data_IF_286770327426
#
_entry.id   IF_286770327426
#
_cell.length_a   1.000
_cell.length_b   1.000
_cell.length_c   1.000
_cell.angle_alpha   90.00
_cell.angle_beta   90.00
_cell.angle_gamma   90.00
#
_symmetry.space_group_name_H-M   'P 1'
#
loop_
_entity.id
_entity.type
_entity.pdbx_description
1 polymer ?
#
# COMPACT_ATOMS: atom_id res chain seq x y z
N UNK A 1 47.03 34.47 -31.78
CA UNK A 1 46.57 35.19 -32.78
C UNK A 1 45.20 34.59 -33.08
N UNK A 2 43.95 36.31 -32.46
CA UNK A 2 43.82 37.03 -32.86
C UNK A 2 42.90 36.72 -34.34
N UNK A 3 41.96 36.69 -34.62
CA UNK A 3 40.82 38.42 -34.79
C UNK A 3 39.29 38.17 -34.76
N UNK A 4 38.64 38.74 -34.25
CA UNK A 4 37.58 39.61 -34.22
C UNK A 4 36.17 38.68 -34.75
N UNK A 5 35.14 38.83 -33.78
CA UNK A 5 33.97 40.27 -33.81
C UNK A 5 32.81 40.52 -35.23
N UNK A 6 32.16 40.60 -35.56
CA UNK A 6 30.94 40.84 -35.29
C UNK A 6 29.38 40.49 -35.23
N UNK A 7 28.60 40.39 -34.55
CA UNK A 7 27.39 41.67 -34.30
C UNK A 7 26.03 41.13 -35.34
N UNK A 8 24.56 41.27 -34.59
CA UNK A 8 23.10 41.08 -35.13
C UNK A 8 22.48 40.94 -34.18
N UNK A 9 21.65 42.02 -33.56
CA UNK A 9 20.77 42.44 -32.88
C UNK A 9 19.21 42.42 -33.64
N UNK A 10 17.53 41.68 -33.23
CA UNK A 10 16.62 42.56 -33.42
C UNK A 10 15.62 42.07 -32.28
N UNK A 11 15.65 42.25 -31.59
CA UNK A 11 14.50 43.56 -31.19
C UNK A 11 12.95 42.98 -31.53
N UNK A 12 11.83 43.00 -30.93
CA UNK A 12 10.85 43.28 -30.14
C UNK A 12 9.53 42.46 -29.49
N UNK A 13 9.40 43.20 -28.10
CA UNK A 13 8.17 43.46 -27.21
C UNK A 13 6.94 42.65 -27.25
N UNK A 14 6.50 41.91 -26.15
CA UNK A 14 5.17 42.51 -25.82
C UNK A 14 5.00 41.79 -24.16
N UNK A 15 5.17 42.84 -23.67
CA UNK A 15 3.91 43.00 -22.28
C UNK A 15 3.23 41.89 -21.40
N UNK A 16 3.62 42.11 -20.26
CA UNK A 16 3.22 42.76 -19.34
C UNK A 16 1.80 41.92 -18.81
N UNK A 17 1.86 41.16 -17.48
CA UNK A 17 0.16 41.48 -16.51
C UNK A 17 1.18 40.30 -15.48
N UNK A 18 1.67 40.86 -13.83
CA UNK A 18 1.08 41.55 -13.18
C UNK A 18 0.64 40.73 -11.77
N UNK A 19 1.05 39.78 -11.25
CA UNK A 19 0.68 39.46 -9.64
C UNK A 19 1.80 40.45 -8.60
N UNK A 20 0.49 41.59 -8.63
CA UNK A 20 1.19 41.85 -6.84
C UNK A 20 0.58 41.67 -6.03
N UNK A 21 1.09 41.18 -4.89
CA UNK A 21 0.48 40.70 -3.92
C UNK A 21 -0.29 41.69 -3.13
N UNK A 22 -1.27 42.56 -2.95
CA UNK A 22 -2.11 43.28 -2.60
C UNK A 22 -1.65 43.06 -0.94
N UNK A 23 -1.34 43.49 0.31
CA UNK A 23 -1.08 43.16 1.42
C UNK A 23 -2.28 44.56 2.41
N UNK A 24 -3.82 43.81 2.00
CA UNK A 24 -4.91 44.03 2.69
C UNK A 24 -5.09 43.37 4.19
N UNK A 25 -5.00 44.94 5.30
CA UNK A 25 -4.89 44.71 6.72
C UNK A 25 -6.24 44.50 6.99
N UNK A 26 -7.20 44.18 7.39
CA UNK A 26 -8.23 43.73 7.87
C UNK A 26 -8.08 42.83 9.32
N UNK A 27 -8.37 43.60 10.07
CA UNK A 27 -9.33 43.05 11.79
C UNK A 27 -8.99 41.71 11.92
N UNK A 28 -9.04 41.29 13.41
CA UNK A 28 -9.19 40.35 14.08
C UNK A 28 -10.90 39.13 14.06
N UNK A 29 -10.22 37.65 13.46
CA UNK A 29 -10.91 36.95 14.23
C UNK A 29 -12.14 36.51 13.56
N UNK A 30 -11.88 35.74 12.18
CA UNK A 30 -12.74 34.18 12.44
C UNK A 30 -12.16 33.76 11.26
N UNK A 31 -11.68 32.23 12.09
CA UNK A 31 -10.79 31.75 10.66
C UNK A 31 -11.78 30.44 10.09
N UNK A 32 -11.52 31.21 8.41
CA UNK A 32 -12.64 30.77 7.27
C UNK A 32 -11.59 29.43 7.08
N UNK A 33 -12.19 27.93 7.57
CA UNK A 33 -12.00 26.79 7.46
C UNK A 33 -11.79 26.49 6.13
N UNK A 34 -10.71 27.04 5.31
CA UNK A 34 -10.97 26.60 3.47
C UNK A 34 -10.99 24.97 3.40
N UNK A 35 -12.21 24.24 3.02
CA UNK A 35 -12.01 22.99 3.04
C UNK A 35 -11.19 23.16 2.00
N UNK A 36 -9.99 22.18 2.18
CA UNK A 36 -9.00 21.50 1.36
C UNK A 36 -9.73 20.89 0.05
N UNK A 37 -8.79 20.84 -1.06
CA UNK A 37 -9.67 20.17 -2.15
C UNK A 37 -9.86 18.83 -1.74
N UNK A 38 -11.21 18.28 -2.44
CA UNK A 38 -11.75 16.85 -2.53
C UNK A 38 -10.85 16.07 -2.62
N UNK A 39 -10.88 15.44 -1.33
CA UNK A 39 -10.08 14.58 -1.09
C UNK A 39 -10.22 13.49 -1.98
N UNK A 40 -9.55 12.92 -3.62
CA UNK A 40 -10.01 12.23 -4.03
C UNK A 40 -10.07 10.67 -3.47
N UNK A 41 -10.90 10.47 -3.73
CA UNK A 41 -11.52 8.63 -2.88
C UNK A 41 -10.99 8.09 -3.81
N UNK A 42 -10.06 7.55 -3.27
CA UNK A 42 -9.27 6.33 -3.12
C UNK A 42 -9.63 5.05 -3.52
N UNK A 43 -10.62 4.76 -4.95
CA UNK A 43 -11.35 3.67 -5.71
C UNK A 43 -10.33 2.52 -5.73
N UNK A 44 -9.88 2.15 -5.06
CA UNK A 44 -8.75 1.13 -5.12
C UNK A 44 -10.02 -0.06 -4.81
N UNK A 45 -9.38 -1.67 -5.35
CA UNK A 45 -10.44 -2.51 -5.29
C UNK A 45 -9.86 -3.24 -4.39
N UNK A 46 -10.70 -3.96 -3.31
CA UNK A 46 -10.46 -4.53 -2.57
C UNK A 46 -9.33 -6.33 -3.13
N UNK A 47 -8.42 -6.15 -2.44
CA UNK A 47 -8.19 -7.62 -2.58
C UNK A 47 -7.55 -8.46 -1.47
N UNK A 48 -8.63 -9.31 -1.46
CA UNK A 48 -8.41 -9.95 -0.13
C UNK A 48 -7.82 -12.10 -0.54
N UNK A 49 -6.67 -12.03 0.20
CA UNK A 49 -5.71 -12.50 0.50
C UNK A 49 -5.60 -13.96 1.54
N UNK A 50 -5.92 -14.73 1.14
CA UNK A 50 -5.56 -16.34 1.89
C UNK A 50 -4.19 -16.34 2.12
N UNK A 51 -3.59 -16.96 3.21
CA UNK A 51 -1.92 -17.85 3.67
C UNK A 51 -1.36 -18.83 3.02
N UNK A 52 -2.48 -19.86 3.65
CA UNK A 52 -1.60 -21.12 3.15
C UNK A 52 -2.02 -21.48 1.88
N UNK A 53 -1.30 -22.03 1.35
CA UNK A 53 -1.79 -22.24 -0.42
C UNK A 53 -1.79 -21.55 -1.10
N UNK A 54 -1.50 -20.14 -0.79
CA UNK A 54 -1.43 -19.40 -1.80
C UNK A 54 -0.06 -18.20 -1.42
N UNK A 55 0.41 -17.74 -0.44
CA UNK A 55 1.09 -17.54 0.03
C UNK A 55 2.66 -17.59 0.46
N UNK A 56 2.24 -18.94 1.62
CA UNK A 56 3.06 -19.94 1.79
C UNK A 56 2.58 -21.35 1.73
N UNK A 57 3.65 -22.42 1.55
CA UNK A 57 3.26 -23.62 1.84
C UNK A 57 3.84 -24.45 2.92
N UNK A 58 2.84 -25.40 3.21
CA UNK A 58 3.16 -25.61 4.52
C UNK A 58 3.66 -27.30 4.37
N UNK A 59 5.01 -27.51 4.12
CA UNK A 59 5.42 -29.05 3.94
C UNK A 59 6.13 -29.78 5.13
N UNK A 60 5.76 -31.33 5.16
CA UNK A 60 6.09 -31.73 6.69
C UNK A 60 7.63 -32.25 6.17
N UNK A 61 8.18 -32.20 7.43
CA UNK A 61 9.52 -32.44 7.15
C UNK A 61 10.01 -33.74 6.73
N UNK A 62 11.04 -34.57 6.48
CA UNK A 62 11.47 -35.66 5.54
C UNK A 62 11.58 -35.94 7.52
N UNK A 63 11.98 -35.74 8.39
CA UNK A 63 11.75 -36.85 9.79
C UNK A 63 10.27 -36.84 10.25
N UNK A 64 9.21 -36.33 9.15
CA UNK A 64 7.59 -36.40 9.84
C UNK A 64 7.23 -35.55 10.74
N UNK A 65 8.11 -34.81 11.88
CA UNK A 65 8.16 -34.76 13.44
C UNK A 65 7.83 -33.00 13.40
N UNK A 66 8.10 -32.78 12.53
CA UNK A 66 7.81 -30.81 12.06
C UNK A 66 7.17 -30.99 11.06
N UNK A 67 6.44 -29.48 10.82
CA UNK A 67 6.38 -28.71 9.57
C UNK A 67 7.14 -27.38 9.75
N UNK A 68 7.49 -27.07 7.89
CA UNK A 68 8.07 -26.01 7.64
C UNK A 68 7.92 -24.82 6.77
N UNK A 69 7.25 -24.03 6.64
CA UNK A 69 6.83 -22.76 6.52
C UNK A 69 7.94 -22.34 5.45
N UNK A 70 7.46 -22.33 3.64
CA UNK A 70 8.16 -21.74 2.36
C UNK A 70 7.03 -21.23 2.23
N UNK A 71 7.94 -19.55 1.55
CA UNK A 71 7.73 -18.47 1.02
C UNK A 71 7.48 -18.83 -0.69
N UNK A 72 6.39 -18.80 -0.60
CA UNK A 72 6.31 -19.07 -2.40
C UNK A 72 6.80 -17.70 -3.16
N UNK A 73 7.54 -18.54 -4.70
CA UNK A 73 8.81 -17.29 -4.69
C UNK A 73 8.07 -16.34 -5.57
N UNK A 74 8.92 -15.36 -5.34
CA UNK A 74 8.32 -13.83 -5.75
C UNK A 74 7.14 -13.24 -4.55
N UNK A 75 7.06 -13.85 -3.74
CA UNK A 75 6.08 -13.54 -2.48
C UNK A 75 6.33 -11.91 -2.10
N UNK A 76 7.17 -11.29 -2.02
CA UNK A 76 7.77 -10.21 -1.10
C UNK A 76 7.75 -9.10 -2.34
N UNK A 77 7.84 -9.11 -3.92
CA UNK A 77 7.61 -8.09 -4.56
C UNK A 77 6.03 -8.49 -4.75
N UNK A 78 5.31 -9.71 -4.94
CA UNK A 78 4.01 -9.64 -5.17
C UNK A 78 3.42 -8.90 -4.16
N UNK A 79 3.60 -8.67 -3.14
CA UNK A 79 2.67 -8.35 -1.64
C UNK A 79 2.79 -6.40 -1.54
N UNK A 80 4.30 -6.58 -2.22
CA UNK A 80 4.53 -4.94 -2.42
C UNK A 80 3.44 -4.67 -3.63
N UNK A 81 3.65 -4.71 -4.43
CA UNK A 81 1.93 -5.00 -5.71
C UNK A 81 1.26 -4.72 -5.38
N UNK A 82 0.43 -5.66 -4.30
CA UNK A 82 -0.66 -5.63 -4.46
C UNK A 82 -0.93 -4.32 -3.15
N UNK A 83 0.17 -4.09 -2.06
CA UNK A 83 0.03 -3.29 -1.21
C UNK A 83 -0.21 -1.68 -1.82
N UNK A 84 0.59 -1.75 -3.03
CA UNK A 84 0.51 -0.43 -4.36
C UNK A 84 -0.30 0.07 -4.62
N UNK A 85 -1.10 -1.28 -4.56
CA UNK A 85 -2.33 -1.09 -6.08
C UNK A 85 -3.74 -1.55 -6.07
N UNK A 86 -3.49 -1.62 -4.42
CA UNK A 86 -5.18 -2.12 -3.97
C UNK A 86 -5.74 -1.99 -2.39
N UNK A 87 -6.22 -2.20 -2.18
CA UNK A 87 -6.52 -1.84 -0.19
C UNK A 87 -6.60 -3.73 -0.14
N UNK A 88 -5.19 -4.11 0.38
CA UNK A 88 -5.30 -5.21 0.95
C UNK A 88 -5.77 -6.01 2.21
N UNK A 89 -6.48 -6.94 1.91
CA UNK A 89 -6.90 -8.06 3.36
C UNK A 89 -6.59 -8.60 3.68
N UNK A 90 -6.26 -9.78 4.61
CA UNK A 90 -5.76 -11.28 4.36
C UNK A 90 -7.43 -11.73 5.04
N UNK A 91 -7.62 -12.80 4.55
CA UNK A 91 -8.65 -13.38 5.69
C UNK A 91 -8.21 -14.84 5.37
N UNK A 92 -7.68 -15.40 6.28
CA UNK A 92 -7.18 -16.93 6.07
C UNK A 92 -8.14 -18.11 7.29
N UNK A 93 -8.31 -19.12 7.07
CA UNK A 93 -8.83 -20.20 7.92
C UNK A 93 -7.61 -20.37 9.18
N UNK A 94 -6.60 -20.05 9.14
CA UNK A 94 -5.44 -20.56 10.32
C UNK A 94 -5.84 -19.80 11.22
N UNK A 95 -5.34 -20.41 12.42
CA UNK A 95 -5.52 -20.13 13.81
C UNK A 95 -4.31 -18.53 14.04
N UNK A 96 -5.02 -17.57 15.02
CA UNK A 96 -4.41 -16.66 14.96
C UNK A 96 -3.64 -16.34 15.66
N UNK A 97 -2.65 -16.94 16.23
CA UNK A 97 -1.29 -16.94 16.93
C UNK A 97 -0.46 -17.61 15.86
N UNK A 98 -0.71 -18.57 14.43
CA UNK A 98 0.03 -18.90 13.07
C UNK A 98 -0.10 -17.97 12.57
N UNK A 99 -1.18 -17.17 12.23
CA UNK A 99 -1.70 -15.95 10.92
C UNK A 99 -1.07 -14.59 11.37
N UNK A 100 -0.95 -14.39 12.89
CA UNK A 100 0.13 -13.24 13.09
C UNK A 100 1.45 -13.46 12.89
N UNK A 101 1.79 -14.57 13.32
CA UNK A 101 3.67 -14.76 12.78
C UNK A 101 3.61 -14.88 11.38
N UNK A 102 3.33 -15.24 10.93
CA UNK A 102 3.29 -15.72 9.37
C UNK A 102 2.89 -14.35 8.75
N UNK A 103 2.18 -13.11 8.67
CA UNK A 103 1.81 -12.35 8.69
C UNK A 103 3.08 -10.87 8.70
N UNK A 104 3.19 -11.37 9.80
CA UNK A 104 4.94 -10.78 10.31
C UNK A 104 6.51 -10.96 9.87
N UNK A 105 6.30 -12.41 9.46
CA UNK A 105 7.73 -12.67 8.70
C UNK A 105 7.13 -12.25 7.19
N UNK A 106 6.28 -12.26 6.63
CA UNK A 106 5.78 -12.01 4.95
C UNK A 106 6.11 -10.34 4.82
N UNK A 107 5.33 -8.91 6.02
CA UNK A 107 5.12 -8.48 5.35
C UNK A 107 6.03 -7.03 6.46
N UNK A 108 6.33 -7.54 8.06
CA UNK A 108 6.92 -6.77 8.67
C UNK A 108 6.30 -5.50 9.09
N UNK A 109 7.08 -4.00 8.76
CA UNK A 109 6.54 -2.51 9.42
C UNK A 109 5.14 -2.75 8.16
N UNK A 110 5.24 -3.27 6.78
CA UNK A 110 3.92 -3.05 5.45
C UNK A 110 2.30 -3.57 6.20
N UNK A 111 2.77 -4.61 6.85
CA UNK A 111 1.23 -4.97 7.75
C UNK A 111 0.60 -3.92 8.11
N UNK A 112 0.81 -2.96 8.71
CA UNK A 112 -0.09 -1.29 9.13
C UNK A 112 -1.00 -1.60 7.53
N UNK A 113 -0.17 -1.36 6.81
CA UNK A 113 -1.33 -1.03 5.25
C UNK A 113 -2.51 -1.93 4.49
N UNK A 114 -2.07 -2.91 5.53
CA UNK A 114 -3.34 -4.02 5.62
C UNK A 114 -4.83 -3.40 6.17
N UNK A 115 -5.85 -3.25 5.18
CA UNK A 115 -7.41 -2.67 5.89
C UNK A 115 -7.71 -3.74 7.23
N UNK A 116 -7.33 -4.89 7.18
CA UNK A 116 -7.82 -6.15 8.08
C UNK A 116 -6.88 -7.69 8.14
N UNK A 117 -6.68 -7.79 9.06
CA UNK A 117 -6.00 -9.24 9.11
C UNK A 117 -7.06 -10.34 9.55
N UNK A 118 -7.74 -11.16 9.29
CA UNK A 118 -9.04 -12.17 9.71
C UNK A 118 -8.29 -13.65 9.35
N UNK A 119 -8.54 -13.92 11.11
CA UNK A 119 -8.08 -15.51 11.06
C UNK A 119 -9.31 -16.70 11.09
N UNK A 120 -9.02 -17.77 12.17
CA UNK A 120 -10.03 -18.48 11.94
C UNK A 120 -11.38 -18.44 12.62
N UNK A 121 -11.10 -17.45 13.56
CA UNK A 121 -12.58 -17.36 14.68
C UNK A 121 -13.19 -15.93 13.50
N UNK A 122 -13.12 -15.41 12.34
CA UNK A 122 -13.74 -14.88 11.65
C UNK A 122 -14.45 -15.50 10.27
N UNK A 123 -13.87 -16.90 10.32
CA UNK A 123 -14.64 -17.75 9.28
C UNK A 123 -15.96 -19.10 9.58
N UNK A 124 -16.82 -18.70 9.51
CA UNK A 124 -18.40 -19.37 9.48
C UNK A 124 -17.94 -20.63 9.40
N UNK A 125 -18.57 -21.37 10.49
CA UNK A 125 -18.24 -22.94 10.82
C UNK A 125 -19.18 -23.85 9.59
N UNK A 126 -18.84 -24.89 9.13
CA UNK A 126 -19.41 -25.25 7.70
C UNK A 126 -20.20 -26.15 8.50
N UNK A 127 -20.02 -27.07 9.72
CA UNK A 127 -20.57 -28.04 10.17
C UNK A 127 -20.00 -29.01 9.95
N UNK A 128 -18.94 -29.36 8.76
CA UNK A 128 -18.38 -30.46 7.84
C UNK A 128 -17.04 -30.78 8.68
N UNK A 129 -16.40 -31.96 8.64
CA UNK A 129 -15.43 -32.48 9.29
C UNK A 129 -14.83 -32.94 7.96
N UNK A 130 -13.75 -32.57 7.36
CA UNK A 130 -12.90 -32.83 6.47
C UNK A 130 -11.44 -33.27 7.31
N UNK A 131 -11.12 -34.25 6.13
CA UNK A 131 -10.36 -35.75 6.49
C UNK A 131 -9.23 -35.50 7.62
N UNK A 132 -8.89 -33.80 7.28
CA UNK A 132 -7.76 -33.50 8.02
C UNK A 132 -7.86 -33.43 9.36
N UNK A 133 -9.50 -33.43 10.08
CA UNK A 133 -9.55 -32.61 11.48
C UNK A 133 -9.54 -33.77 12.43
N UNK A 134 -9.51 -35.01 12.14
CA UNK A 134 -9.70 -36.02 12.87
C UNK A 134 -8.43 -35.90 14.22
#
# INVERSE_FOLDING_TARGET
MSVRREDGEDSQTRNNEGRGCGVDRVGAGVAAVTVDGSKKRNNNKLLILDVNGVLIDIVRTVSGRRYETKTRPFCEDFLQFCLENFDVGIWSSAPKKYLDNTVDDLLGDEKKKLIFCWDKSYCTETGFMTPENN
#
